data_IF_103999247423
#
_entry.id   IF_103999247423
#
_cell.length_a   1.000
_cell.length_b   1.000
_cell.length_c   1.000
_cell.angle_alpha   90.00
_cell.angle_beta   90.00
_cell.angle_gamma   90.00
#
_symmetry.space_group_name_H-M   'P 1'
#
loop_
_entity.id
_entity.type
_entity.pdbx_description
1 polymer ?
#
# COMPACT_ATOMS: atom_id res chain seq x y z
N UNK A 1 -13.09 -12.73 14.33
CA UNK A 1 -11.92 -11.75 14.74
C UNK A 1 -11.57 -10.76 13.63
N UNK A 2 -11.32 -9.96 13.98
CA UNK A 2 -11.14 -8.66 13.67
C UNK A 2 -9.67 -7.76 14.05
N UNK A 3 -9.07 -7.53 12.86
CA UNK A 3 -7.84 -6.89 13.22
C UNK A 3 -7.67 -5.42 12.43
N UNK A 4 -7.31 -4.96 13.50
CA UNK A 4 -7.32 -3.38 12.82
C UNK A 4 -5.86 -3.24 12.85
N UNK A 5 -4.73 -2.76 11.93
CA UNK A 5 -3.71 -2.09 11.88
C UNK A 5 -3.38 -1.14 11.14
N UNK A 6 -2.41 -0.05 12.02
CA UNK A 6 -2.30 1.08 12.23
C UNK A 6 -1.10 1.07 10.98
N UNK A 7 -0.92 1.06 10.09
CA UNK A 7 0.23 1.15 9.64
C UNK A 7 0.53 2.23 9.21
N UNK A 8 1.69 3.14 9.72
CA UNK A 8 2.40 3.86 9.34
C UNK A 8 3.17 3.79 8.47
N UNK A 9 3.07 4.14 6.61
CA UNK A 9 3.94 4.05 5.69
C UNK A 9 5.15 4.74 6.59
N UNK A 10 6.37 4.20 6.60
CA UNK A 10 7.85 4.59 7.28
C UNK A 10 7.81 6.24 6.43
N UNK A 11 7.26 7.24 6.81
CA UNK A 11 7.83 8.81 6.48
C UNK A 11 7.84 9.08 7.78
N UNK A 12 9.37 8.34 8.65
CA UNK A 12 10.08 9.49 9.14
C UNK A 12 10.21 10.27 9.16
N UNK A 13 10.25 11.53 8.65
CA UNK A 13 10.47 12.97 8.89
C UNK A 13 11.22 13.95 7.44
N UNK A 14 10.50 14.23 6.51
CA UNK A 14 10.68 15.29 5.74
C UNK A 14 9.45 15.99 5.45
N UNK A 15 9.79 17.83 6.13
CA UNK A 15 8.72 18.68 6.24
C UNK A 15 7.74 18.46 7.06
N UNK A 16 6.86 18.06 7.91
CA UNK A 16 6.49 18.69 9.25
C UNK A 16 4.99 18.78 8.65
N UNK A 17 4.54 18.21 7.76
CA UNK A 17 2.81 18.25 7.37
C UNK A 17 2.34 17.18 6.75
N UNK A 18 0.97 16.74 7.13
CA UNK A 18 1.15 14.81 6.98
C UNK A 18 1.45 13.85 6.63
N UNK A 19 1.15 13.33 8.63
CA UNK A 19 1.04 11.81 8.57
C UNK A 19 -0.08 11.33 8.07
N UNK A 20 -0.13 11.14 7.42
CA UNK A 20 -1.61 10.39 7.13
C UNK A 20 -1.68 8.82 7.73
N UNK A 21 -2.32 8.55 8.93
CA UNK A 21 -2.84 7.58 9.36
C UNK A 21 -3.38 6.69 8.63
N UNK A 22 -3.17 5.58 7.79
CA UNK A 22 -3.88 5.06 6.81
C UNK A 22 -4.01 3.45 7.43
N UNK A 23 -5.56 3.42 7.87
CA UNK A 23 -6.15 2.13 8.62
C UNK A 23 -6.09 1.09 7.42
N UNK A 24 -5.55 0.00 7.71
CA UNK A 24 -5.75 -1.32 7.16
C UNK A 24 -6.73 -1.92 7.95
N UNK A 25 -7.89 -2.47 7.23
CA UNK A 25 -8.84 -3.08 7.95
C UNK A 25 -8.72 -4.42 7.75
N UNK A 26 -8.37 -5.68 9.19
CA UNK A 26 -8.23 -6.94 8.26
C UNK A 26 -9.24 -8.08 8.89
N UNK A 27 -9.96 -9.23 8.59
CA UNK A 27 -10.52 -9.88 9.04
C UNK A 27 -9.82 -11.05 8.85
N UNK A 28 -10.12 -12.10 10.55
CA UNK A 28 -9.93 -13.24 10.50
C UNK A 28 -11.86 -14.21 11.21
N UNK A 29 -12.14 -14.91 10.44
CA UNK A 29 -13.27 -15.33 10.42
C UNK A 29 -13.43 -17.12 11.28
N UNK A 30 -13.52 -17.09 12.69
CA UNK A 30 -14.49 -18.32 13.03
C UNK A 30 -15.64 -17.35 14.16
N UNK A 31 -16.96 -18.30 13.57
CA UNK A 31 -17.74 -18.00 14.75
C UNK A 31 -18.77 -16.93 14.58
N UNK A 32 -20.44 -17.24 14.56
CA UNK A 32 -21.19 -16.38 14.32
C UNK A 32 -22.18 -15.65 15.62
N UNK A 33 -21.51 -14.26 15.48
CA UNK A 33 -22.73 -13.53 16.57
C UNK A 33 -23.10 -12.20 15.51
N UNK A 34 -24.26 -10.99 15.75
CA UNK A 34 -24.22 -10.14 15.22
C UNK A 34 -24.40 -8.72 16.63
N UNK A 35 -22.85 -7.87 16.40
CA UNK A 35 -23.55 -6.23 16.48
C UNK A 35 -21.99 -5.53 16.66
N UNK A 36 -21.93 -4.57 15.74
CA UNK A 36 -21.13 -3.96 16.07
C UNK A 36 -21.30 -2.22 15.31
N UNK A 37 -21.11 -1.70 16.17
CA UNK A 37 -21.45 -0.14 15.85
C UNK A 37 -20.15 0.63 15.07
N UNK A 38 -20.88 1.73 14.05
CA UNK A 38 -19.86 2.48 13.23
C UNK A 38 -19.41 4.03 13.78
N UNK A 39 -18.88 4.74 13.40
CA UNK A 39 -18.32 5.91 12.95
C UNK A 39 -16.97 6.38 13.91
N UNK A 40 -16.16 7.14 13.34
CA UNK A 40 -16.59 8.22 12.23
C UNK A 40 -14.93 8.99 11.85
N UNK A 41 -14.29 9.15 10.67
CA UNK A 41 -12.98 9.76 10.26
C UNK A 41 -11.82 9.56 10.58
N UNK A 42 -10.83 9.49 9.45
CA UNK A 42 -9.34 9.58 9.84
C UNK A 42 -8.57 10.52 10.45
N UNK A 43 -7.42 10.21 11.52
CA UNK A 43 -6.63 10.86 12.22
C UNK A 43 -6.90 10.84 13.91
N UNK A 44 -6.78 10.11 14.62
CA UNK A 44 -6.29 9.69 15.74
C UNK A 44 -7.70 9.00 16.28
N UNK A 45 -7.70 7.74 15.99
CA UNK A 45 -9.05 6.78 16.42
C UNK A 45 -8.41 6.30 17.78
N UNK A 46 -8.15 7.19 18.75
CA UNK A 46 -8.12 6.33 19.78
C UNK A 46 -9.65 5.94 20.87
N UNK A 47 -9.01 4.26 20.24
CA UNK A 47 -10.32 3.19 20.04
C UNK A 47 -10.32 3.00 21.99
N UNK A 48 -10.75 3.70 22.74
CA UNK A 48 -10.44 3.35 23.93
C UNK A 48 -11.19 2.02 24.46
N UNK A 49 -11.48 1.45 24.12
CA UNK A 49 -12.22 0.36 24.13
C UNK A 49 -12.61 -0.70 23.19
N UNK A 50 -11.86 -1.53 22.63
CA UNK A 50 -12.20 -2.55 21.79
C UNK A 50 -12.70 -3.64 22.04
N UNK A 51 -13.98 -4.07 21.45
CA UNK A 51 -14.46 -5.33 21.96
C UNK A 51 -13.46 -7.28 21.79
N UNK A 52 -13.71 -7.74 22.53
CA UNK A 52 -12.79 -8.70 22.75
C UNK A 52 -12.61 -9.64 21.19
N UNK A 53 -13.26 -9.66 20.48
CA UNK A 53 -13.52 -9.93 18.98
C UNK A 53 -12.67 -8.98 17.86
N UNK A 54 -12.27 -7.92 18.47
CA UNK A 54 -10.99 -6.69 18.09
C UNK A 54 -9.82 -6.42 18.52
N UNK A 55 -8.88 -6.69 18.04
CA UNK A 55 -7.47 -6.62 17.94
C UNK A 55 -6.60 -5.17 17.71
N UNK A 56 -6.77 -4.32 18.10
CA UNK A 56 -5.97 -3.49 17.61
C UNK A 56 -4.32 -3.72 17.62
N UNK A 57 -3.66 -3.50 16.53
CA UNK A 57 -2.43 -3.47 16.59
C UNK A 57 -1.69 -2.15 15.61
N UNK A 58 -0.52 -1.84 16.26
CA UNK A 58 0.28 -0.59 15.72
C UNK A 58 0.77 -0.86 14.41
N UNK A 59 2.08 -1.37 14.10
CA UNK A 59 3.20 -1.43 12.60
C UNK A 59 2.74 -3.34 12.98
N UNK A 60 2.63 -3.76 11.86
CA UNK A 60 2.54 -5.27 11.45
C UNK A 60 2.88 -5.41 10.40
N UNK A 61 3.83 -6.32 9.49
CA UNK A 61 4.43 -6.69 8.50
C UNK A 61 3.38 -7.30 7.27
N UNK A 62 3.08 -6.92 6.90
CA UNK A 62 1.32 -7.17 5.76
C UNK A 62 1.96 -8.54 4.91
N UNK A 63 3.42 -8.82 4.61
CA UNK A 63 3.62 -10.33 4.33
C UNK A 63 3.51 -11.00 4.93
N UNK A 64 4.16 -11.11 7.03
CA UNK A 64 3.42 -11.88 7.21
C UNK A 64 1.83 -11.88 7.96
N UNK A 65 1.44 -11.03 8.03
CA UNK A 65 -0.48 -10.54 8.48
C UNK A 65 -1.09 -11.15 7.48
N UNK A 66 -0.89 -10.47 6.31
CA UNK A 66 -1.89 -10.66 5.21
C UNK A 66 -2.39 -12.54 4.76
N UNK A 67 -1.22 -13.42 4.91
CA UNK A 67 -1.31 -15.35 5.12
C UNK A 67 -2.34 -15.68 5.58
N UNK A 68 -2.72 -14.93 7.02
CA UNK A 68 -3.56 -15.28 8.35
C UNK A 68 -5.07 -14.78 7.57
N UNK A 69 -4.71 -13.92 7.21
CA UNK A 69 -6.48 -13.30 6.95
C UNK A 69 -7.20 -13.80 5.72
N UNK A 70 -8.30 -13.62 6.34
CA UNK A 70 -10.07 -14.17 5.53
C UNK A 70 -10.31 -13.27 4.40
N UNK A 71 -9.69 -11.98 4.42
CA UNK A 71 -9.98 -10.77 3.75
C UNK A 71 -9.49 -9.24 4.46
N UNK A 72 -9.21 -8.56 3.59
CA UNK A 72 -8.45 -7.25 3.44
C UNK A 72 -9.63 -6.31 3.02
N UNK A 73 -9.44 -4.69 4.20
CA UNK A 73 -10.27 -3.73 3.84
C UNK A 73 -9.05 -2.82 3.52
N UNK A 74 -8.73 -1.88 2.70
CA UNK A 74 -7.78 -0.80 2.70
C UNK A 74 -8.29 0.28 2.04
N UNK A 75 -7.82 1.53 1.90
CA UNK A 75 -7.85 2.83 0.55
C UNK A 75 -7.55 2.54 -0.59
N UNK A 76 -6.65 1.21 -0.77
CA UNK A 76 -6.17 1.31 -2.40
C UNK A 76 -5.20 1.26 -2.82
N UNK A 77 -3.92 1.55 -1.76
CA UNK A 77 -2.49 2.21 -2.21
C UNK A 77 -2.02 0.43 -2.81
N UNK A 78 -1.21 1.14 -3.92
CA UNK A 78 -1.05 -0.05 -4.53
C UNK A 78 -0.24 -0.95 -3.73
N UNK A 79 0.74 -0.73 -3.45
CA UNK A 79 1.80 -1.77 -2.41
C UNK A 79 1.01 -2.97 -1.28
N UNK A 80 -0.14 -1.98 -0.87
CA UNK A 80 -1.25 -2.68 0.32
C UNK A 80 -2.19 -3.84 -0.72
N UNK A 81 -2.41 -3.16 -1.57
CA UNK A 81 -3.35 -3.92 -2.85
C UNK A 81 -2.64 -4.97 -2.94
N UNK A 82 -1.53 -5.00 -4.21
CA UNK A 82 -0.39 -5.72 -4.28
C UNK A 82 -0.10 -7.09 -3.76
N UNK A 83 0.22 -6.51 -1.97
CA UNK A 83 0.43 -7.32 -1.38
C UNK A 83 -0.96 -8.37 -0.55
N UNK A 84 -2.35 -7.72 -0.64
CA UNK A 84 -3.41 -8.74 -0.09
C UNK A 84 -4.12 -9.54 -1.23
N UNK A 85 -3.26 -9.11 -2.23
CA UNK A 85 -4.00 -9.73 -3.73
C UNK A 85 -2.75 -11.23 -3.93
N UNK A 86 -1.31 -10.53 -3.42
CA UNK A 86 -0.66 -11.72 -3.06
C UNK A 86 -0.75 -12.86 -2.18
N UNK A 87 -0.92 -12.45 -0.89
CA UNK A 87 -1.21 -13.34 -0.09
C UNK A 87 -2.73 -14.24 -0.13
N UNK A 88 -3.49 -13.94 -1.53
CA UNK A 88 -4.66 -15.18 -1.96
C UNK A 88 -5.86 -14.24 -1.05
N UNK A 89 -5.61 -12.93 -0.50
CA UNK A 89 -6.26 -12.40 0.19
C UNK A 89 -7.28 -11.31 -0.98
N UNK A 90 -9.03 -12.02 -1.10
CA UNK A 90 -10.48 -10.90 -0.97
C UNK A 90 -9.98 -9.73 -0.57
N UNK A 91 -10.37 -8.39 -1.19
CA UNK A 91 -10.11 -6.95 -0.93
C UNK A 91 -11.08 -6.52 -1.31
N UNK A 92 -11.63 -5.32 -0.67
CA UNK A 92 -12.51 -4.01 -0.63
C UNK A 92 -11.46 -2.99 -0.58
N UNK A 93 -12.33 -2.24 -1.54
CA UNK A 93 -11.56 -0.85 -1.56
C UNK A 93 -12.22 0.56 -1.18
N UNK A 94 -11.72 1.47 0.16
CA UNK A 94 -12.45 2.80 0.30
C UNK A 94 -11.37 3.67 -0.36
N UNK A 95 -11.80 4.23 -1.64
CA UNK A 95 -10.98 5.26 -2.11
C UNK A 95 -11.28 6.40 -1.61
N UNK A 96 -10.21 7.30 -1.51
CA UNK A 96 -10.84 8.89 -1.14
C UNK A 96 -9.72 9.80 -2.21
N UNK A 97 -8.73 8.96 -2.35
CA UNK A 97 -7.74 10.21 -3.81
C UNK A 97 -6.53 9.55 -4.41
N UNK A 98 -6.43 10.19 -5.46
CA UNK A 98 -5.18 9.31 -6.11
C UNK A 98 -5.37 8.22 -6.84
N UNK A 99 -4.37 7.18 -6.81
CA UNK A 99 -4.82 5.66 -7.78
C UNK A 99 -5.45 4.53 -7.16
N UNK A 100 -6.08 5.26 -5.93
CA UNK A 100 -7.01 4.40 -5.12
C UNK A 100 -7.82 3.84 -6.02
N UNK A 101 -9.00 4.72 -6.47
CA UNK A 101 -9.99 4.47 -7.66
C UNK A 101 -9.36 3.39 -8.44
N UNK A 102 -8.55 3.75 -9.26
CA UNK A 102 -7.90 2.83 -10.00
C UNK A 102 -8.12 1.50 -9.81
N UNK A 103 -7.33 1.37 -8.72
CA UNK A 103 -7.15 0.04 -7.56
C UNK A 103 -8.45 -0.96 -7.26
N UNK A 104 -9.10 -0.01 -6.84
CA UNK A 104 -10.75 -0.51 -6.69
C UNK A 104 -11.33 -0.69 -7.47
N UNK A 105 -11.30 -0.03 -8.85
CA UNK A 105 -11.44 -0.53 -10.33
C UNK A 105 -11.38 -2.08 -10.83
N UNK A 106 -10.05 -2.37 -10.32
CA UNK A 106 -8.78 -3.43 -10.89
C UNK A 106 -9.17 -4.45 -9.95
N UNK A 107 -9.77 -4.74 -9.05
CA UNK A 107 -10.37 -5.64 -7.64
C UNK A 107 -11.22 -6.35 -8.06
N UNK A 108 -12.34 -5.04 -8.34
CA UNK A 108 -13.85 -5.28 -8.91
C UNK A 108 -13.83 -5.99 -10.30
N UNK A 109 -13.10 -5.45 -11.20
CA UNK A 109 -13.39 -5.90 -12.30
C UNK A 109 -13.10 -7.22 -12.57
N UNK A 110 -11.74 -7.73 -11.54
CA UNK A 110 -11.21 -9.18 -11.94
C UNK A 110 -11.88 -10.28 -10.80
N UNK A 111 -12.82 -9.76 -10.07
CA UNK A 111 -13.81 -10.20 -9.38
C UNK A 111 -13.16 -10.54 -7.83
N UNK A 112 -12.15 -9.55 -7.75
CA UNK A 112 -11.04 -10.18 -6.59
C UNK A 112 -12.00 -9.54 -5.50
N UNK A 113 -13.08 -8.48 -5.62
CA UNK A 113 -13.80 -7.86 -4.66
C UNK A 113 -14.86 -7.27 -4.80
N UNK A 114 -15.97 -6.82 -4.03
CA UNK A 114 -17.22 -6.08 -4.63
C UNK A 114 -16.59 -5.06 -5.01
N UNK A 115 -17.47 -3.76 -5.70
CA UNK A 115 -17.42 -2.46 -6.11
C UNK A 115 -16.42 -1.57 -5.13
N UNK A 116 -15.76 -0.82 -5.08
CA UNK A 116 -15.20 -0.11 -4.33
C UNK A 116 -16.28 0.71 -3.70
N UNK A 117 -16.15 1.48 -2.36
CA UNK A 117 -17.14 2.07 -1.99
C UNK A 117 -16.37 3.26 -1.36
N UNK A 118 -16.93 4.33 -2.22
CA UNK A 118 -16.04 5.71 -1.90
C UNK A 118 -16.31 5.99 -0.66
N UNK A 119 -15.13 6.76 0.32
CA UNK A 119 -15.47 7.54 1.46
C UNK A 119 -17.18 8.19 1.97
N UNK A 120 -17.17 8.63 1.04
CA UNK A 120 -18.64 9.78 1.25
C UNK A 120 -19.69 8.77 1.18
N UNK A 121 -19.50 7.16 1.34
CA UNK A 121 -20.90 6.39 1.03
C UNK A 121 -20.33 5.11 2.45
N UNK A 122 -19.34 5.11 2.68
CA UNK A 122 -19.03 4.14 3.82
C UNK A 122 -19.67 4.07 4.85
N UNK A 123 -20.54 3.19 5.12
CA UNK A 123 -21.27 3.10 6.23
C UNK A 123 -21.44 1.32 6.59
N UNK A 124 -22.70 1.05 7.69
CA UNK A 124 -22.30 -0.25 7.90
C UNK A 124 -22.62 -1.70 7.18
N UNK A 125 -23.96 -0.71 6.34
CA UNK A 125 -24.45 -1.65 5.30
C UNK A 125 -23.40 -2.01 4.11
N UNK A 126 -23.06 -0.93 3.68
CA UNK A 126 -21.89 -1.09 2.41
C UNK A 126 -21.18 -2.22 3.27
N UNK A 127 -20.07 -1.60 4.18
CA UNK A 127 -19.05 -2.53 4.53
C UNK A 127 -19.32 -3.80 4.54
N UNK A 128 -20.44 -4.56 5.84
CA UNK A 128 -20.68 -5.51 6.00
C UNK A 128 -21.18 -6.67 4.73
N UNK A 129 -21.88 -6.09 4.00
CA UNK A 129 -22.44 -6.16 2.21
C UNK A 129 -21.00 -7.02 1.22
N UNK A 130 -20.07 -5.85 1.57
CA UNK A 130 -18.41 -6.06 0.98
C UNK A 130 -18.08 -7.15 1.87
N UNK A 131 -17.76 -7.43 2.99
CA UNK A 131 -17.48 -8.84 4.08
C UNK A 131 -18.10 -10.11 3.56
N UNK A 132 -19.20 -9.80 3.36
CA UNK A 132 -19.68 -10.88 2.98
C UNK A 132 -19.75 -11.45 1.64
N UNK A 133 -19.62 -10.49 0.75
CA UNK A 133 -19.11 -10.57 -0.75
C UNK A 133 -17.43 -11.14 -0.43
N UNK A 134 -16.50 -10.75 0.10
CA UNK A 134 -15.47 -11.45 0.41
C UNK A 134 -14.86 -12.40 0.73
N UNK A 135 -16.02 -13.01 1.74
CA UNK A 135 -16.04 -14.55 2.10
C UNK A 135 -16.47 -15.72 1.57
N UNK A 136 -17.52 -15.33 0.73
CA UNK A 136 -17.60 -15.95 -0.54
C UNK A 136 -16.84 -16.89 -1.17
N UNK A 137 -16.74 -18.41 -0.94
CA UNK A 137 -15.73 -19.16 -1.70
C UNK A 137 -14.97 -18.90 -3.02
N UNK A 138 -16.32 -18.65 -4.18
CA UNK A 138 -15.53 -18.24 -5.24
C UNK A 138 -14.41 -16.60 -5.58
N UNK A 139 -15.02 -16.51 -4.45
CA UNK A 139 -13.93 -15.13 -4.70
C UNK A 139 -12.94 -15.67 -3.71
N UNK A 140 -12.74 -15.85 -3.27
CA UNK A 140 -11.46 -16.69 -2.35
C UNK A 140 -10.62 -17.81 -4.02
N UNK A 141 -11.15 -18.40 -4.34
CA UNK A 141 -10.67 -18.90 -5.57
C UNK A 141 -10.13 -18.16 -6.54
N UNK A 142 -11.15 -17.60 -7.35
CA UNK A 142 -10.14 -16.11 -8.13
C UNK A 142 -9.09 -15.49 -7.72
N UNK A 143 -9.26 -14.92 -6.30
CA UNK A 143 -8.05 -14.24 -5.42
C UNK A 143 -7.03 -15.38 -5.70
N UNK A 144 -6.65 -16.47 -5.01
CA UNK A 144 -6.02 -17.88 -5.42
C UNK A 144 -5.33 -18.20 -6.84
N UNK A 145 -6.14 -18.30 -7.30
CA UNK A 145 -5.81 -17.83 -8.66
C UNK A 145 -4.78 -17.15 -9.06
N UNK A 146 -5.55 -15.76 -8.99
CA UNK A 146 -4.13 -14.31 -9.22
C UNK A 146 -3.10 -14.34 -8.72
N UNK A 147 -3.38 -15.05 -7.32
CA UNK A 147 -2.24 -14.65 -6.51
C UNK A 147 -1.30 -15.94 -6.52
N UNK A 148 -1.66 -17.03 -7.20
CA UNK A 148 -0.55 -18.14 -7.95
C UNK A 148 0.38 -17.53 -9.36
N UNK A 149 -0.57 -16.39 -10.11
CA UNK A 149 0.07 -15.96 -11.46
C UNK A 149 1.16 -15.12 -10.81
N UNK A 150 0.81 -14.46 -9.70
CA UNK A 150 1.68 -12.89 -9.05
C UNK A 150 3.10 -14.05 -8.48
N UNK A 151 2.95 -14.47 -7.75
CA UNK A 151 3.93 -15.65 -6.58
C UNK A 151 4.79 -16.14 -7.71
N UNK A 152 4.47 -16.76 -8.88
CA UNK A 152 4.80 -16.69 -10.01
C UNK A 152 5.82 -16.01 -11.15
N UNK A 153 5.42 -15.10 -11.03
CA UNK A 153 6.13 -13.59 -11.49
C UNK A 153 7.33 -13.07 -10.79
N UNK A 154 8.50 -13.14 -11.90
CA UNK A 154 9.57 -12.34 -11.48
C UNK A 154 9.64 -10.91 -12.06
N UNK A 155 9.03 -9.98 -11.47
CA UNK A 155 8.69 -8.80 -11.89
C UNK A 155 9.84 -7.89 -12.14
N UNK A 156 10.94 -7.66 -10.73
CA UNK A 156 12.21 -7.52 -10.74
C UNK A 156 13.02 -7.57 -12.19
N UNK A 157 13.34 -8.97 -12.44
CA UNK A 157 13.94 -9.12 -13.04
C UNK A 157 13.59 -8.98 -14.71
N UNK A 158 12.01 -8.51 -14.72
CA UNK A 158 10.90 -8.34 -15.70
C UNK A 158 11.67 -6.86 -16.17
N UNK A 159 11.71 -5.93 -15.41
CA UNK A 159 11.52 -4.57 -14.77
C UNK A 159 13.23 -4.23 -15.06
N UNK A 160 14.05 -4.73 -14.91
CA UNK A 160 15.68 -4.80 -15.06
C UNK A 160 16.11 -4.97 -16.32
N UNK A 161 15.76 -5.88 -17.31
CA UNK A 161 15.85 -6.41 -18.20
C UNK A 161 14.62 -5.31 -19.56
N UNK A 162 13.84 -4.98 -19.17
CA UNK A 162 12.58 -4.06 -19.35
C UNK A 162 13.81 -2.51 -19.67
N UNK A 163 14.07 -2.24 -18.76
CA UNK A 163 15.13 -0.91 -18.56
C UNK A 163 16.39 -1.28 -19.37
N UNK A 164 17.14 -2.53 -19.68
CA UNK A 164 18.28 -2.38 -20.17
C UNK A 164 18.01 -2.55 -21.95
N UNK A 165 16.74 -2.56 -22.33
CA UNK A 165 15.88 -2.90 -23.69
C UNK A 165 16.15 -1.37 -24.31
N UNK A 166 15.33 -0.62 -23.36
CA UNK A 166 15.28 0.78 -23.62
C UNK A 166 16.81 1.86 -23.23
N UNK A 167 17.76 1.25 -22.44
CA UNK A 167 18.84 2.11 -22.99
C UNK A 167 19.12 2.13 -23.80
N UNK A 168 19.98 3.27 -24.41
CA UNK A 168 20.38 3.74 -25.86
C UNK A 168 22.02 2.85 -25.54
N UNK A 169 22.16 2.97 -27.15
CA UNK A 169 23.59 1.55 -27.08
C UNK A 169 24.79 2.78 -26.86
N UNK A 170 24.69 3.78 -26.53
CA UNK A 170 25.60 4.50 -25.89
C UNK A 170 25.22 5.53 -24.64
N UNK A 171 25.51 4.93 -23.64
CA UNK A 171 24.93 6.28 -22.58
C UNK A 171 25.56 7.67 -22.93
N UNK A 172 24.83 9.01 -22.73
CA UNK A 172 25.19 9.87 -22.96
C UNK A 172 26.30 10.49 -21.91
N UNK A 173 27.53 9.92 -21.75
CA UNK A 173 28.72 10.86 -21.03
C UNK A 173 28.64 11.63 -20.89
N UNK A 174 29.34 12.70 -20.26
CA UNK A 174 29.37 13.78 -20.29
C UNK A 174 30.62 14.11 -20.58
N UNK A 175 30.99 14.45 -22.08
CA UNK A 175 32.23 14.91 -22.44
C UNK A 175 33.06 15.80 -21.12
N UNK A 176 34.02 15.60 -20.68
CA UNK A 176 34.82 16.53 -20.13
C UNK A 176 34.77 18.17 -20.48
N UNK A 177 34.38 18.89 -20.36
CA UNK A 177 34.35 20.60 -21.39
C UNK A 177 35.34 20.79 -20.75
N UNK A 178 36.16 20.68 -22.03
CA UNK A 178 37.78 21.03 -22.03
C UNK A 178 37.80 22.62 -21.90
N UNK A 179 36.75 23.02 -22.01
CA UNK A 179 36.56 24.97 -21.47
C UNK A 179 36.00 24.77 -19.87
N UNK A 180 37.02 23.91 -19.15
CA UNK A 180 36.57 24.28 -17.76
C UNK A 180 37.94 25.69 -17.34
N UNK A 181 37.41 26.51 -17.52
CA UNK A 181 37.96 27.45 -17.12
C UNK A 181 38.10 27.30 -15.39
N UNK A 182 39.48 27.89 -14.98
CA UNK A 182 39.65 27.37 -13.56
C UNK A 182 38.80 27.63 -12.61
N UNK A 183 38.14 27.07 -11.99
CA UNK A 183 37.20 27.00 -10.97
C UNK A 183 37.45 28.31 -10.07
N UNK A 184 36.82 28.90 -9.54
CA UNK A 184 37.06 30.06 -8.67
C UNK A 184 36.97 29.06 -7.35
N UNK A 185 38.13 28.95 -6.10
CA UNK A 185 38.50 28.58 -4.88
C UNK A 185 37.14 28.62 -4.24
N UNK A 186 35.87 29.83 -4.10
CA UNK A 186 34.95 29.88 -3.25
C UNK A 186 33.96 28.53 -3.93
N UNK A 187 33.91 28.85 -5.53
CA UNK A 187 33.03 28.20 -5.90
C UNK A 187 33.31 26.35 -6.09
N UNK A 188 34.12 26.42 -6.34
CA UNK A 188 34.93 24.83 -6.08
C UNK A 188 34.62 24.72 -4.43
N UNK A 189 34.25 25.42 -3.70
CA UNK A 189 34.15 24.78 -2.05
C UNK A 189 32.66 24.87 -2.14
N UNK A 190 32.05 25.96 -2.26
CA UNK A 190 30.30 25.58 -2.50
C UNK A 190 29.86 24.79 -3.34
N UNK A 191 30.51 24.46 -4.33
CA UNK A 191 30.01 23.03 -4.89
C UNK A 191 30.72 21.31 -4.33
N UNK A 192 31.30 21.43 -4.06
CA UNK A 192 31.75 19.84 -2.45
C UNK A 192 30.90 20.34 -1.72
N UNK A 193 30.49 21.52 -0.97
CA UNK A 193 29.47 21.40 0.33
C UNK A 193 28.38 21.00 -0.32
N UNK A 194 27.79 21.36 -1.41
CA UNK A 194 26.62 20.60 -2.00
C UNK A 194 26.31 19.36 -2.25
N UNK A 195 27.21 18.82 -2.95
CA UNK A 195 27.46 17.26 -3.08
C UNK A 195 27.77 16.76 -2.21
N UNK A 196 28.17 17.06 -0.61
CA UNK A 196 28.16 16.53 0.48
C UNK A 196 26.89 16.68 1.17
N UNK A 197 26.45 17.55 1.13
CA UNK A 197 24.79 18.29 1.91
C UNK A 197 23.42 16.93 1.13
N UNK A 198 23.99 17.15 -0.47
CA UNK A 198 23.10 16.24 -1.44
C UNK A 198 23.30 14.55 -1.19
N UNK A 199 24.13 14.27 -0.28
CA UNK A 199 24.06 12.50 -0.02
C UNK A 199 23.25 12.03 0.91
N UNK A 200 22.35 11.35 0.82
CA UNK A 200 21.40 10.39 2.15
C UNK A 200 22.52 10.31 2.64
N UNK A 201 22.33 10.71 4.02
CA UNK A 201 22.80 9.65 5.19
C UNK A 201 21.72 8.68 5.45
N UNK A 202 23.00 7.76 5.28
CA UNK A 202 23.08 6.29 6.03
C UNK A 202 23.02 6.29 7.32
N UNK A 203 21.47 6.54 8.00
CA UNK A 203 21.15 5.55 9.50
C UNK A 203 20.35 5.00 9.55
#
# INVERSE_FOLDING_TARGET
MIIFCSTCMGQKVIYGLFSCFMITLLFLWESPAPNFFLLQFIFFLVVQEAPDEVFLIEDCPHDWLFPQCAAVVHHGGAGTTATGVRAGCPTTIIPFFGDQFFWGDRIHEKGLGPSPIPISQLNVEHLSNAIRFMLAPEVKLRVMELANMIVNEDGVRDAVDAFHRHLPPELPIPHPTLDAQPMDPFEWLLTFIKKWCCFPWES
#
